data_IF_196781156280
#
_entry.id   IF_196781156280
#
_cell.length_a   1.000
_cell.length_b   1.000
_cell.length_c   1.000
_cell.angle_alpha   90.00
_cell.angle_beta   90.00
_cell.angle_gamma   90.00
#
_symmetry.space_group_name_H-M   'P 1'
#
loop_
_entity.id
_entity.type
_entity.pdbx_description
1 polymer ?
#
# COMPACT_ATOMS: atom_id res chain seq x y z
N UNK A 1 3.48 -10.40 9.81
CA UNK A 1 2.14 -9.85 10.29
C UNK A 1 2.59 -9.10 11.03
N UNK A 2 1.78 -7.90 11.17
CA UNK A 2 1.66 -6.95 12.15
C UNK A 2 -0.10 -6.03 12.14
N UNK A 3 -0.71 -6.65 13.09
CA UNK A 3 -2.00 -6.93 12.80
C UNK A 3 -2.30 -5.10 12.85
N UNK A 4 -3.22 -4.53 11.94
CA UNK A 4 -3.89 -5.02 10.95
C UNK A 4 -3.37 -5.21 9.58
N UNK A 5 -2.02 -5.10 9.37
CA UNK A 5 -1.60 -5.29 8.23
C UNK A 5 -0.69 -6.84 8.22
N UNK A 6 -0.91 -7.31 6.88
CA UNK A 6 -1.13 -9.32 6.58
C UNK A 6 0.51 -9.59 5.44
N UNK A 7 0.53 -8.32 4.76
CA UNK A 7 1.30 -8.50 3.57
C UNK A 7 2.02 -7.04 3.40
N UNK A 8 3.23 -7.31 3.22
CA UNK A 8 3.92 -5.99 2.22
C UNK A 8 4.88 -6.59 0.85
N UNK A 9 4.49 -6.29 -0.10
CA UNK A 9 5.15 -6.97 -1.23
C UNK A 9 5.57 -5.89 -1.90
N UNK A 10 7.10 -5.36 -2.66
CA UNK A 10 7.60 -4.22 -3.37
C UNK A 10 7.71 -5.28 -4.90
N UNK A 11 7.52 -4.92 -6.14
CA UNK A 11 7.39 -5.24 -7.02
C UNK A 11 8.42 -4.14 -8.38
N UNK A 12 9.05 -5.25 -9.10
CA UNK A 12 9.52 -4.13 -9.52
C UNK A 12 10.16 -5.31 -11.00
N UNK A 13 9.47 -4.68 -12.25
CA UNK A 13 9.40 -5.70 -13.37
C UNK A 13 9.09 -4.52 -14.79
N UNK A 14 9.71 -4.99 -15.90
CA UNK A 14 9.45 -3.99 -17.45
C UNK A 14 7.80 -4.79 -17.37
N UNK A 15 6.81 -3.85 -17.85
CA UNK A 15 5.66 -4.18 -18.32
C UNK A 15 5.65 -5.72 -19.33
N UNK A 16 6.69 -5.86 -19.92
CA UNK A 16 6.61 -6.75 -21.13
C UNK A 16 6.75 -8.20 -20.35
N UNK A 17 7.28 -7.89 -19.54
CA UNK A 17 7.66 -9.50 -18.30
C UNK A 17 6.16 -9.73 -17.99
N UNK A 18 5.29 -9.16 -17.88
CA UNK A 18 4.23 -9.42 -16.95
C UNK A 18 2.86 -9.68 -18.46
N UNK A 19 3.29 -9.08 -19.83
CA UNK A 19 2.48 -9.03 -20.69
C UNK A 19 2.05 -10.87 -20.98
N UNK A 20 0.84 -11.39 -20.95
CA UNK A 20 0.73 -12.67 -21.25
C UNK A 20 0.44 -13.88 -20.25
N UNK A 21 0.83 -13.46 -19.05
CA UNK A 21 0.98 -14.18 -18.14
C UNK A 21 -0.61 -14.07 -17.45
N UNK A 22 -1.39 -15.09 -17.05
CA UNK A 22 -2.28 -15.12 -15.93
C UNK A 22 -2.14 -14.31 -15.11
N UNK A 23 -2.61 -13.93 -14.63
CA UNK A 23 -2.48 -12.87 -13.09
C UNK A 23 -3.09 -13.75 -12.56
N UNK A 24 -4.56 -14.04 -13.22
CA UNK A 24 -6.19 -13.98 -12.58
C UNK A 24 -6.28 -15.11 -11.44
N UNK A 25 -6.34 -14.49 -10.30
CA UNK A 25 -6.52 -15.24 -9.13
C UNK A 25 -7.60 -14.88 -7.72
N UNK A 26 -8.56 -15.24 -7.00
CA UNK A 26 -9.20 -15.18 -5.99
C UNK A 26 -8.86 -14.66 -4.78
N UNK A 27 -9.37 -13.41 -4.27
CA UNK A 27 -9.22 -13.57 -2.82
C UNK A 27 -10.09 -12.68 -2.37
N UNK A 28 -10.23 -13.14 -0.98
CA UNK A 28 -11.58 -12.59 0.06
C UNK A 28 -10.70 -12.43 1.44
N UNK A 29 -11.54 -11.66 2.37
CA UNK A 29 -11.62 -11.29 3.70
C UNK A 29 -10.48 -10.33 4.05
N UNK A 30 -10.04 -9.52 3.08
CA UNK A 30 -9.32 -8.26 3.67
C UNK A 30 -9.24 -7.24 2.43
N UNK A 31 -8.70 -5.76 2.80
CA UNK A 31 -8.59 -5.10 1.46
C UNK A 31 -7.09 -4.87 1.29
N UNK A 32 -7.01 -5.73 -0.41
CA UNK A 32 -6.20 -5.31 -0.87
C UNK A 32 -5.54 -4.03 -1.50
N UNK A 33 -4.82 -3.15 -1.67
CA UNK A 33 -4.12 -1.84 -1.68
C UNK A 33 -2.54 -2.10 -2.67
N UNK A 34 -3.20 -1.48 -3.81
CA UNK A 34 -1.87 -1.33 -5.58
C UNK A 34 -1.54 -0.04 -5.43
N UNK A 35 0.05 0.47 -4.75
CA UNK A 35 0.08 1.87 -5.22
C UNK A 35 1.24 1.72 -5.80
N UNK A 36 1.07 2.37 -7.08
CA UNK A 36 1.95 2.70 -7.88
C UNK A 36 3.62 3.94 -7.62
N UNK A 37 4.83 3.13 -7.40
CA UNK A 37 5.77 4.02 -7.04
C UNK A 37 6.51 4.78 -8.51
N UNK A 38 6.62 3.65 -9.20
CA UNK A 38 6.98 4.34 -11.10
C UNK A 38 6.30 3.28 -12.02
N UNK A 39 5.95 4.89 -12.88
CA UNK A 39 5.37 3.84 -14.51
C UNK A 39 3.72 4.20 -13.96
N UNK A 40 3.23 3.49 -15.10
CA UNK A 40 1.92 3.22 -15.31
C UNK A 40 1.42 2.05 -15.69
N UNK A 41 0.61 1.24 -15.13
CA UNK A 41 0.03 -0.16 -15.52
C UNK A 41 -1.48 -0.50 -15.34
N UNK A 42 -2.08 -1.42 -16.26
CA UNK A 42 -3.36 -1.15 -16.19
C UNK A 42 -3.91 -3.03 -15.63
N UNK A 43 -4.70 -2.96 -14.63
CA UNK A 43 -5.33 -4.21 -14.11
C UNK A 43 -6.63 -4.50 -14.34
N UNK A 44 -7.48 -5.15 -13.67
CA UNK A 44 -8.62 -6.01 -13.66
C UNK A 44 -8.94 -6.44 -12.17
N UNK A 45 -10.70 -5.86 -11.74
CA UNK A 45 -10.96 -6.50 -10.45
C UNK A 45 -12.38 -6.96 -11.15
N UNK A 46 -13.12 -7.71 -10.32
CA UNK A 46 -14.65 -8.40 -10.70
C UNK A 46 -15.81 -7.76 -9.48
N UNK A 47 -15.78 -6.17 -9.48
CA UNK A 47 -16.07 -5.51 -8.59
C UNK A 47 -17.59 -4.69 -9.27
N UNK A 48 -17.93 -4.84 -10.87
CA UNK A 48 -18.55 -4.64 -11.61
C UNK A 48 -19.92 -5.16 -11.37
N UNK A 49 -21.14 -3.96 -12.04
CA UNK A 49 -22.10 -4.59 -11.25
C UNK A 49 -22.43 -5.97 -12.31
N UNK A 50 -22.79 -6.91 -10.97
CA UNK A 50 -23.41 -8.19 -11.06
C UNK A 50 -21.90 -9.10 -11.40
N UNK A 51 -20.83 -8.96 -10.49
CA UNK A 51 -19.50 -9.10 -10.25
C UNK A 51 -18.67 -9.58 -12.01
N UNK A 52 -19.26 -8.29 -12.64
CA UNK A 52 -18.38 -8.43 -14.12
C UNK A 52 -16.84 -7.98 -13.64
N UNK A 53 -16.17 -7.86 -14.56
CA UNK A 53 -14.82 -7.35 -14.57
C UNK A 53 -14.66 -5.79 -15.01
N UNK A 54 -13.79 -4.82 -14.64
CA UNK A 54 -13.90 -3.34 -14.49
C UNK A 54 -12.20 -3.64 -14.99
N UNK A 55 -11.70 -2.68 -15.68
CA UNK A 55 -10.49 -2.13 -15.91
C UNK A 55 -10.03 -0.93 -15.33
N UNK A 56 -8.84 -1.22 -14.48
CA UNK A 56 -8.05 0.02 -13.82
C UNK A 56 -6.87 0.40 -14.31
N UNK A 57 -7.16 1.59 -14.83
CA UNK A 57 -5.21 2.18 -15.02
C UNK A 57 -4.68 2.92 -14.02
N UNK A 58 -3.47 2.49 -13.47
CA UNK A 58 -3.26 3.63 -12.80
C UNK A 58 -1.70 4.21 -12.74
N UNK A 59 -1.55 5.20 -12.78
CA UNK A 59 -0.49 6.28 -13.02
C UNK A 59 0.73 6.45 -11.96
N UNK A 60 1.68 6.67 -12.21
CA UNK A 60 2.49 6.86 -10.99
C UNK A 60 1.98 7.82 -9.92
N UNK A 61 1.76 6.92 -8.59
CA UNK A 61 1.45 7.89 -7.33
C UNK A 61 0.18 7.95 -7.21
N UNK A 62 -0.41 7.00 -7.86
CA UNK A 62 -1.76 6.55 -7.80
C UNK A 62 -2.42 5.38 -6.96
N UNK A 63 -3.25 4.66 -6.34
CA UNK A 63 -3.74 3.92 -5.62
C UNK A 63 -4.68 3.29 -6.42
N UNK A 64 -4.88 1.65 -6.30
CA UNK A 64 -5.96 0.55 -6.07
C UNK A 64 -6.06 0.53 -4.51
N UNK A 65 -7.66 0.50 -4.19
CA UNK A 65 -7.87 0.20 -2.86
C UNK A 65 -9.31 -0.96 -3.28
N UNK A 66 -9.23 -2.24 -3.31
CA UNK A 66 -9.76 -3.33 -3.41
C UNK A 66 -10.30 -3.77 -2.13
N UNK A 67 -11.74 -3.69 -1.65
CA UNK A 67 -12.20 -4.31 -0.52
C UNK A 67 -12.43 -5.85 -1.30
N UNK A 68 -11.78 -6.97 -0.83
CA UNK A 68 -12.12 -8.20 -1.18
C UNK A 68 -13.59 -8.80 -0.75
N UNK A 69 -13.50 -8.45 0.50
CA UNK A 69 -15.08 -8.76 1.10
C UNK A 69 -15.33 -10.24 0.94
N UNK A 70 -16.38 -11.12 0.72
CA UNK A 70 -16.80 -12.58 0.44
C UNK A 70 -16.09 -12.73 -0.70
N UNK A 71 -15.53 -11.79 -1.49
CA UNK A 71 -14.80 -12.66 -2.74
C UNK A 71 -14.52 -11.42 -4.13
N UNK A 72 -13.52 -11.56 -4.51
CA UNK A 72 -12.75 -10.37 -5.86
C UNK A 72 -12.13 -11.43 -6.69
N UNK A 73 -12.39 -11.59 -7.87
CA UNK A 73 -11.36 -12.16 -8.90
C UNK A 73 -10.25 -10.62 -8.84
N UNK A 74 -8.52 -10.93 -9.12
CA UNK A 74 -7.68 -9.70 -9.30
C UNK A 74 -7.08 -10.23 -9.92
N UNK A 75 -6.63 -9.07 -10.85
CA UNK A 75 -5.76 -8.98 -11.72
C UNK A 75 -5.75 -9.64 -12.97
N UNK A 76 -6.47 -9.93 -14.14
CA UNK A 76 -6.59 -10.62 -15.31
C UNK A 76 -5.72 -10.33 -16.38
N UNK A 77 -4.40 -9.17 -16.66
CA UNK A 77 -4.01 -8.55 -17.43
C UNK A 77 -2.82 -7.22 -17.12
N UNK A 78 -2.08 -7.62 -15.98
CA UNK A 78 -1.17 -6.57 -15.89
C UNK A 78 -0.34 -6.19 -16.67
N UNK A 79 -0.18 -4.97 -17.41
CA UNK A 79 0.83 -4.26 -18.70
C UNK A 79 0.42 -4.62 -19.49
N UNK A 80 -0.83 -5.04 -19.78
CA UNK A 80 -0.91 -5.96 -21.39
C UNK A 80 -1.27 -4.71 -22.29
N UNK A 81 -2.40 -3.55 -21.62
CA UNK A 81 -2.78 -2.17 -22.44
C UNK A 81 -1.96 -1.71 -22.66
N UNK A 82 -0.40 -1.54 -21.73
CA UNK A 82 0.24 -0.67 -22.03
C UNK A 82 1.22 -1.38 -23.33
N UNK A 83 1.71 -2.93 -22.91
CA UNK A 83 1.85 -3.87 -24.14
C UNK A 83 1.84 -2.95 -25.52
N UNK A 84 0.64 -3.37 -25.74
CA UNK A 84 -0.29 -3.43 -27.00
C UNK A 84 -0.19 -1.41 -27.35
N UNK A 85 -0.08 -0.85 -26.23
CA UNK A 85 0.70 0.86 -26.78
C UNK A 85 1.82 0.96 -26.88
N UNK A 86 2.82 -0.03 -26.69
CA UNK A 86 4.61 0.16 -27.13
C UNK A 86 5.26 0.63 -25.93
N UNK A 87 4.40 0.25 -24.74
CA UNK A 87 5.08 1.02 -23.65
C UNK A 87 5.50 0.21 -23.12
N UNK A 88 5.84 -1.96 -23.36
CA UNK A 88 6.32 -3.05 -22.35
C UNK A 88 7.26 -2.55 -22.02
N UNK A 89 8.23 -2.27 -22.72
CA UNK A 89 10.25 -1.62 -22.02
C UNK A 89 10.25 -1.04 -20.75
N UNK A 90 8.72 -0.50 -20.54
CA UNK A 90 8.95 0.37 -19.09
C UNK A 90 9.15 -0.69 -18.46
N UNK A 91 9.84 0.39 -17.37
CA UNK A 91 10.12 -0.23 -15.86
C UNK A 91 8.88 -0.01 -15.32
N UNK A 92 8.22 -0.62 -14.64
CA UNK A 92 7.36 -0.78 -13.08
C UNK A 92 7.46 -0.38 -12.28
N UNK A 93 7.34 0.08 -11.17
CA UNK A 93 7.15 -0.02 -9.44
C UNK A 93 6.15 -0.24 -8.98
N UNK A 94 5.96 -0.55 -8.14
CA UNK A 94 4.70 -0.80 -7.28
C UNK A 94 4.85 -1.36 -5.74
N UNK A 95 3.97 -0.91 -4.85
CA UNK A 95 3.92 -2.02 -3.77
C UNK A 95 2.58 -2.29 -3.56
N UNK A 96 2.72 -3.26 -3.06
CA UNK A 96 1.30 -4.40 -2.57
C UNK A 96 1.14 -4.16 -1.53
N UNK A 97 0.09 -4.24 -0.64
CA UNK A 97 -0.36 -4.55 0.53
C UNK A 97 -1.60 -5.08 0.60
N UNK A 98 -1.58 -5.91 1.80
CA UNK A 98 -3.27 -6.46 2.44
C UNK A 98 -3.12 -6.03 3.71
N UNK A 99 -4.45 -5.54 4.16
CA UNK A 99 -5.09 -5.24 5.28
C UNK A 99 -6.21 -6.08 5.82
N UNK A 100 -6.43 -6.87 7.01
CA UNK A 100 -7.39 -7.22 7.46
C UNK A 100 -8.60 -6.74 7.51
N UNK A 101 -9.51 -7.26 7.15
CA UNK A 101 -10.71 -6.91 7.65
C UNK A 101 -10.87 -7.66 9.17
N UNK A 102 -11.98 -7.05 9.74
CA UNK A 102 -12.49 -7.51 11.16
C UNK A 102 -13.42 -9.02 10.49
N UNK A 103 -13.38 -10.41 11.39
CA UNK A 103 -14.69 -11.05 10.87
C UNK A 103 -15.72 -10.76 10.19
N UNK A 104 -16.42 -9.93 11.09
CA UNK A 104 -18.05 -9.13 10.94
C UNK A 104 -18.09 -8.35 10.03
N UNK A 105 -17.02 -8.08 8.58
CA UNK A 105 -16.53 -7.80 7.79
C UNK A 105 -15.99 -8.73 6.53
N UNK A 106 -16.22 -9.40 6.97
CA UNK A 106 -15.63 -10.54 5.69
C UNK A 106 -16.34 -11.01 4.63
N UNK A 107 -17.52 -10.61 4.94
CA UNK A 107 -18.83 -11.18 4.08
C UNK A 107 -19.48 -10.21 3.41
N UNK A 108 -19.13 -8.65 3.48
CA UNK A 108 -19.48 -7.78 2.77
C UNK A 108 -19.18 -8.09 1.08
N UNK A 109 -19.89 -7.08 0.36
CA UNK A 109 -20.09 -6.87 -1.37
C UNK A 109 -18.52 -6.90 -1.65
N UNK A 110 -17.91 -7.32 -2.45
CA UNK A 110 -16.51 -6.35 -2.95
C UNK A 110 -16.35 -5.06 -3.56
N UNK A 111 -15.75 -4.63 -3.03
CA UNK A 111 -15.60 -2.63 -3.56
C UNK A 111 -14.16 -2.32 -4.26
N UNK A 112 -14.34 -1.56 -5.39
CA UNK A 112 -12.72 -0.98 -5.96
C UNK A 112 -12.84 0.33 -5.61
N UNK A 113 -11.81 0.97 -5.64
CA UNK A 113 -11.44 2.44 -5.84
C UNK A 113 -10.71 2.71 -6.42
N UNK A 114 -10.29 3.05 -7.15
CA UNK A 114 -9.12 4.13 -8.11
C UNK A 114 -9.16 5.22 -7.23
N UNK A 115 -7.91 5.83 -6.67
CA UNK A 115 -7.52 7.00 -6.29
C UNK A 115 -6.61 7.45 -7.55
N UNK A 116 -6.66 8.65 -7.89
CA UNK A 116 -5.53 9.20 -9.23
C UNK A 116 -4.27 9.60 -8.41
N UNK A 117 -3.00 10.09 -8.31
CA UNK A 117 -2.07 11.04 -7.77
C UNK A 117 -2.50 12.59 -7.12
N UNK A 118 -3.06 12.96 -8.34
CA UNK A 118 -3.83 14.21 -8.03
C UNK A 118 -4.69 14.19 -6.62
N UNK A 119 -5.77 13.31 -7.12
CA UNK A 119 -6.32 12.86 -5.85
C UNK A 119 -5.92 13.01 -4.13
N UNK A 120 -4.81 12.12 -4.65
CA UNK A 120 -3.92 11.95 -2.81
C UNK A 120 -3.77 13.17 -2.49
N UNK A 121 -4.09 13.19 -1.18
CA UNK A 121 -3.35 14.68 -0.41
C UNK A 121 -2.06 14.41 0.12
N UNK A 122 -1.70 15.63 0.04
CA UNK A 122 -0.03 16.05 0.44
C UNK A 122 -0.21 17.34 1.39
N UNK A 123 0.80 16.78 1.98
CA UNK A 123 1.36 17.95 3.17
C UNK A 123 2.94 17.86 3.46
N UNK A 124 3.28 18.96 3.54
CA UNK A 124 4.57 18.80 4.42
C UNK A 124 5.05 18.69 5.73
N UNK A 125 5.21 18.09 6.47
CA UNK A 125 5.93 17.96 7.76
C UNK A 125 7.22 17.66 8.20
N UNK A 126 7.56 19.32 8.87
CA UNK A 126 8.63 19.24 8.96
C UNK A 126 9.65 19.34 7.21
N UNK A 127 10.80 18.04 7.13
CA UNK A 127 11.63 18.18 6.62
C UNK A 127 11.20 17.07 5.02
N UNK A 128 10.25 16.82 5.65
CA UNK A 128 9.09 15.58 4.96
C UNK A 128 8.28 15.93 3.73
N UNK A 129 7.99 15.85 2.75
CA UNK A 129 7.04 15.40 1.73
C UNK A 129 6.27 14.25 2.01
N UNK A 130 4.90 13.96 2.71
CA UNK A 130 4.06 13.18 3.25
C UNK A 130 2.85 13.21 2.03
N UNK A 131 2.43 12.08 1.35
CA UNK A 131 1.38 11.23 1.01
C UNK A 131 0.59 10.75 1.46
N UNK A 132 -0.73 11.10 1.60
CA UNK A 132 -1.51 10.65 2.43
C UNK A 132 -2.61 9.53 1.75
N UNK A 133 -2.23 7.99 1.48
CA UNK A 133 -2.25 7.09 1.15
C UNK A 133 -4.06 6.56 1.98
N UNK A 134 -3.90 6.66 2.94
CA UNK A 134 -5.05 5.89 3.99
C UNK A 134 -5.17 7.14 4.91
N UNK A 135 -5.69 7.73 5.51
CA UNK A 135 -5.88 8.17 6.88
C UNK A 135 -6.70 9.77 6.89
N UNK A 136 -6.54 10.89 7.38
CA UNK A 136 -7.23 11.90 7.49
C UNK A 136 -7.01 13.06 6.46
N UNK A 137 -8.23 12.58 5.55
CA UNK A 137 -7.86 13.59 4.02
C UNK A 137 -7.98 12.97 3.16
N UNK A 138 -7.30 11.35 2.95
CA UNK A 138 -7.66 10.47 1.96
C UNK A 138 -9.25 10.20 1.79
N UNK A 139 -9.08 9.74 0.29
CA UNK A 139 -10.37 9.12 0.23
C UNK A 139 -10.41 7.44 0.38
N UNK A 140 -9.78 6.89 0.47
CA UNK A 140 -9.96 5.45 0.95
C UNK A 140 -10.19 5.42 2.22
N UNK A 141 -11.38 4.63 2.65
CA UNK A 141 -11.27 4.11 3.64
C UNK A 141 -11.41 2.11 3.78
N UNK A 142 -10.54 1.84 4.52
CA UNK A 142 -9.96 0.71 5.49
C UNK A 142 -11.32 0.32 6.65
N UNK A 143 -11.63 -0.92 6.50
CA UNK A 143 -12.36 -1.71 7.55
C UNK A 143 -11.93 -1.63 8.95
N UNK A 144 -10.90 -1.00 9.03
CA UNK A 144 -10.57 -0.50 10.45
C UNK A 144 -9.57 0.86 10.36
N UNK A 145 -9.58 1.90 11.44
CA UNK A 145 -8.70 3.01 11.54
C UNK A 145 -7.13 2.93 11.09
N UNK A 146 -6.65 3.46 10.46
CA UNK A 146 -5.32 2.87 9.69
C UNK A 146 -4.84 4.17 9.04
N UNK A 147 -3.54 4.50 9.52
CA UNK A 147 -2.40 5.45 8.35
C UNK A 147 -2.05 4.49 7.04
N UNK A 148 -2.01 4.86 6.79
CA UNK A 148 -0.58 4.19 5.45
C UNK A 148 -0.02 5.64 4.61
N UNK A 149 1.11 6.38 5.21
CA UNK A 149 1.79 7.39 4.24
C UNK A 149 2.65 7.06 3.48
N UNK A 150 3.09 7.61 2.49
CA UNK A 150 4.36 7.76 1.64
C UNK A 150 5.27 8.99 2.14
N UNK A 151 6.18 8.85 2.71
CA UNK A 151 7.25 9.74 3.26
C UNK A 151 8.42 9.95 2.70
N UNK A 152 8.65 10.96 2.03
CA UNK A 152 9.98 11.25 1.35
C UNK A 152 10.80 12.71 2.18
N UNK A 153 12.18 12.08 2.30
CA UNK A 153 13.10 13.41 2.66
C UNK A 153 13.61 13.87 1.36
N UNK A 154 13.80 14.70 0.75
CA UNK A 154 14.20 14.79 -0.45
C UNK A 154 15.87 15.49 -0.09
N UNK A 155 15.93 16.14 0.89
CA UNK A 155 17.15 16.94 1.68
C UNK A 155 17.41 16.37 2.19
N UNK A 156 16.77 15.03 2.74
CA UNK A 156 17.58 14.46 4.47
C UNK A 156 17.11 14.85 5.54
N UNK A 157 17.18 14.80 6.89
CA UNK A 157 17.22 15.77 7.95
C UNK A 157 16.07 15.12 8.66
N UNK A 158 14.98 15.30 9.29
CA UNK A 158 14.10 15.17 10.67
C UNK A 158 12.90 14.92 10.48
N UNK A 159 11.58 14.49 10.80
CA UNK A 159 10.36 14.16 11.17
C UNK A 159 9.97 13.40 12.14
N UNK A 160 9.09 14.21 12.81
CA UNK A 160 7.75 13.33 14.05
C UNK A 160 6.38 13.64 13.08
N UNK A 161 5.80 11.98 12.90
CA UNK A 161 4.91 11.72 12.51
C UNK A 161 4.05 11.44 13.57
N UNK A 162 2.94 12.10 14.41
CA UNK A 162 1.87 11.86 15.04
C UNK A 162 1.43 10.71 15.11
N UNK A 163 1.11 9.72 15.84
CA UNK A 163 0.69 8.16 15.33
C UNK A 163 -0.20 7.74 16.54
N UNK A 164 -1.47 7.57 16.59
CA UNK A 164 -2.55 6.99 18.02
C UNK A 164 -1.48 5.77 18.51
N UNK A 165 -1.41 5.93 19.81
CA UNK A 165 -0.82 4.86 20.81
C UNK A 165 -1.21 3.52 20.54
N UNK A 166 -2.57 3.30 20.29
CA UNK A 166 -3.58 2.06 19.84
C UNK A 166 -2.90 1.35 18.80
N UNK A 167 -2.56 2.13 17.74
CA UNK A 167 -2.78 1.57 16.53
C UNK A 167 -0.98 0.71 16.70
N UNK A 168 -0.58 -0.18 15.96
CA UNK A 168 0.59 -1.18 15.55
C UNK A 168 0.88 -1.20 13.97
N UNK A 169 2.15 -1.22 13.72
CA UNK A 169 2.40 -1.00 12.47
C UNK A 169 4.14 -1.08 12.41
N UNK A 170 4.52 -0.70 11.45
CA UNK A 170 5.48 -0.78 10.77
C UNK A 170 6.17 0.28 9.56
N UNK A 171 7.25 1.14 9.42
CA UNK A 171 7.66 1.26 8.34
C UNK A 171 8.54 0.54 7.49
N UNK A 172 8.19 0.52 6.25
CA UNK A 172 8.93 -0.24 4.81
C UNK A 172 9.89 0.62 3.97
N UNK A 173 11.49 0.58 4.46
CA UNK A 173 12.20 1.59 3.71
C UNK A 173 12.44 1.17 2.10
N UNK A 174 12.16 2.28 1.16
CA UNK A 174 11.77 2.33 0.06
C UNK A 174 13.68 2.57 -0.55
N UNK A 175 13.95 3.83 -0.30
CA UNK A 175 15.29 4.86 -0.62
C UNK A 175 15.68 5.11 0.57
N UNK A 176 17.02 5.55 0.16
CA UNK A 176 18.19 6.01 1.33
C UNK A 176 18.29 5.17 2.78
N UNK A 177 18.56 6.05 3.78
CA UNK A 177 18.68 5.45 4.81
C UNK A 177 18.49 6.57 5.87
N UNK A 178 18.07 6.31 7.09
CA UNK A 178 17.81 6.74 8.56
C UNK A 178 17.70 6.28 9.56
N UNK A 179 17.74 6.67 11.03
CA UNK A 179 17.96 6.15 12.21
C UNK A 179 15.97 6.70 12.62
N UNK A 180 16.25 5.70 13.12
CA UNK A 180 14.57 5.72 13.56
C UNK A 180 13.98 5.10 14.97
N UNK A 181 12.78 6.03 15.35
CA UNK A 181 12.52 5.90 17.28
C UNK A 181 12.90 6.45 18.28
N UNK A 182 13.23 6.53 19.19
CA UNK A 182 14.11 7.04 20.43
C UNK A 182 15.21 6.61 20.77
N UNK A 183 15.55 5.16 19.71
CA UNK A 183 16.76 4.54 20.23
C UNK A 183 17.79 4.76 18.86
N UNK A 184 17.06 5.52 18.31
CA UNK A 184 17.82 5.91 16.86
C UNK A 184 18.59 4.73 16.06
N UNK A 185 17.82 3.59 15.91
CA UNK A 185 18.71 2.66 15.12
C UNK A 185 18.55 3.10 13.38
N UNK A 186 19.68 2.71 12.77
CA UNK A 186 19.67 3.26 11.65
C UNK A 186 18.82 2.12 11.07
N UNK A 187 18.26 2.06 9.69
CA UNK A 187 17.59 1.36 8.57
C UNK A 187 17.48 1.48 7.39
N UNK A 188 17.89 0.99 6.59
CA UNK A 188 17.95 0.99 5.10
C UNK A 188 17.23 0.11 4.23
N UNK A 189 16.74 0.19 2.67
CA UNK A 189 16.06 -0.63 1.86
C UNK A 189 16.63 -2.09 2.17
N UNK A 190 15.87 -3.25 2.19
CA UNK A 190 14.24 -3.20 2.18
C UNK A 190 13.74 -3.38 3.68
N UNK A 191 14.67 -2.70 4.71
CA UNK A 191 14.06 -3.07 5.98
C UNK A 191 12.97 -2.92 6.19
N UNK A 192 12.05 -3.30 7.17
CA UNK A 192 11.16 -2.75 8.09
C UNK A 192 11.28 -2.68 9.55
N UNK A 193 11.10 -1.50 10.01
CA UNK A 193 11.23 -0.61 10.86
C UNK A 193 9.93 -0.72 11.89
N UNK A 194 9.91 -1.70 12.95
CA UNK A 194 8.57 -2.06 13.75
C UNK A 194 8.30 -0.95 14.96
N UNK A 195 7.10 -0.86 14.91
CA UNK A 195 6.82 0.73 16.13
C UNK A 195 6.98 -0.03 17.13
N UNK A 196 6.87 1.20 17.90
CA UNK A 196 7.22 0.66 19.64
C UNK A 196 6.17 1.43 20.08
N UNK A 197 5.70 1.58 21.59
CA UNK A 197 5.14 2.30 22.06
C UNK A 197 5.20 3.75 22.06
N UNK A 198 4.26 5.03 21.67
CA UNK A 198 4.54 6.06 21.61
C UNK A 198 3.32 6.88 21.08
N UNK A 199 3.20 8.00 20.70
CA UNK A 199 2.30 8.73 20.38
C UNK A 199 2.48 9.49 19.07
N UNK A 200 4.12 9.57 18.72
CA UNK A 200 4.80 9.79 17.10
C UNK A 200 6.02 8.92 16.75
N UNK A 201 5.68 8.52 15.30
CA UNK A 201 7.11 7.67 14.64
C UNK A 201 7.87 8.96 14.04
N UNK A 202 9.53 8.84 14.91
CA UNK A 202 10.46 9.84 14.61
C UNK A 202 11.22 9.51 13.97
N UNK A 203 11.86 10.37 12.99
CA UNK A 203 13.04 9.75 11.95
C UNK A 203 14.37 10.96 12.32
N UNK A 204 15.39 10.68 12.28
CA UNK A 204 16.43 11.33 12.31
C UNK A 204 17.59 11.31 11.91
N UNK A 205 18.51 11.47 11.32
CA UNK A 205 19.80 11.61 10.39
C UNK A 205 19.05 10.80 9.07
N UNK A 206 18.24 11.35 8.42
CA UNK A 206 17.75 11.02 7.17
C UNK A 206 18.52 11.75 6.05
N UNK A 207 19.30 10.35 5.14
CA UNK A 207 19.88 10.76 4.35
C UNK A 207 19.09 11.42 2.86
N UNK A 208 19.57 12.34 2.05
CA UNK A 208 19.11 12.88 0.99
C UNK A 208 18.17 11.68 -0.01
N UNK A 209 17.12 11.93 -0.23
CA UNK A 209 16.22 11.08 -0.47
C UNK A 209 16.28 9.89 -0.43
N UNK A 210 15.62 9.62 1.25
CA UNK A 210 14.91 8.95 2.29
C UNK A 210 13.74 8.84 1.33
N UNK A 211 12.79 7.60 1.56
CA UNK A 211 11.72 7.43 1.05
C UNK A 211 11.10 6.33 1.85
N UNK A 212 10.40 6.15 2.50
CA UNK A 212 9.51 5.20 2.95
C UNK A 212 8.26 4.89 3.17
N UNK A 213 7.16 4.28 3.49
CA UNK A 213 6.07 3.85 3.57
C UNK A 213 6.06 3.84 5.26
N UNK A 214 4.71 4.86 6.05
CA UNK A 214 4.67 4.55 7.07
C UNK A 214 3.12 3.79 7.49
N UNK A 215 3.04 2.65 7.89
CA UNK A 215 1.59 1.68 7.81
C UNK A 215 1.16 1.57 9.44
N UNK A 216 0.12 2.18 9.75
CA UNK A 216 -0.23 2.01 11.17
C UNK A 216 -1.42 1.88 11.38
N UNK A 217 -1.94 1.22 12.16
CA UNK A 217 -3.72 0.95 12.33
C UNK A 217 -4.10 0.25 13.63
N UNK A 218 -5.22 0.30 14.19
CA UNK A 218 -5.83 -0.49 14.96
C UNK A 218 -5.80 -1.98 14.78
N UNK A 219 -5.69 -2.80 15.48
CA UNK A 219 -5.30 -4.07 15.49
C UNK A 219 -6.58 -4.54 15.86
N UNK A 220 -7.12 -5.64 15.30
CA UNK A 220 -8.45 -6.54 15.32
C UNK A 220 -8.68 -6.82 16.44
N UNK A 221 -7.10 -8.27 16.92
CA UNK A 221 -6.91 -8.75 18.00
C UNK A 221 -7.91 -9.66 17.88
N UNK A 222 -7.99 -10.27 16.37
CA UNK A 222 -8.62 -11.53 16.03
C UNK A 222 -7.36 -12.63 15.41
N UNK A 223 -7.39 -14.04 15.30
CA UNK A 223 -6.43 -14.73 15.02
C UNK A 223 -6.66 -14.83 13.18
N UNK A 224 -5.97 -14.18 12.12
CA UNK A 224 -6.67 -14.44 11.02
C UNK A 224 -5.69 -16.04 10.44
N UNK A 225 -6.77 -16.82 9.88
CA UNK A 225 -6.29 -18.53 8.85
C UNK A 225 -6.26 -17.73 7.85
N UNK A 226 -4.39 -18.34 7.36
CA UNK A 226 -4.53 -17.94 6.26
C UNK A 226 -4.77 -19.52 5.37
N UNK A 227 -5.31 -19.49 3.85
CA UNK A 227 -5.51 -20.22 2.97
C UNK A 227 -5.04 -20.15 1.55
N UNK A 228 -4.20 -20.00 1.28
CA UNK A 228 -3.77 -19.39 0.06
C UNK A 228 -4.06 -17.82 -0.26
N UNK A 229 -4.83 -17.56 -1.36
CA UNK A 229 -5.22 -16.38 -1.45
C UNK A 229 -6.32 -15.55 -0.37
N UNK A 230 -6.98 -16.59 0.34
CA UNK A 230 -7.85 -15.99 1.51
C UNK A 230 -7.31 -15.62 2.95
N UNK A 231 -7.92 -14.94 3.45
CA UNK A 231 -8.07 -14.98 4.71
C UNK A 231 -9.38 -14.83 5.71
N UNK A 232 -9.77 -15.88 6.25
CA UNK A 232 -10.67 -15.98 7.16
C UNK A 232 -10.94 -15.15 8.55
#
# INVERSE_FOLDING_TARGET
>A
MVDPFLLVHEGRFRLSEMSGKDTKHPHRGFDNLWYVLQGSASTGHTTGPGGSVERARLSEGSLLALRTGRGAWHAEAVGADEVEEGHGDTEFRSVLFWVNLARKDKDVDPSAQVVQAEEIPVRQEGDAIVRVLVGEGSPVHLGTPALILDVELPEGGTVKIPVPPEFQGFAYLLEGEAAFGANRRPAKPPQLVLLGPGEEFTVTDAAPGTRYLLMAGEPYGEEPVFNGPFVD
#
